data_IF_882721512132
#
_entry.id   IF_882721512132
#
_cell.length_a   1.000
_cell.length_b   1.000
_cell.length_c   1.000
_cell.angle_alpha   90.00
_cell.angle_beta   90.00
_cell.angle_gamma   90.00
#
_symmetry.space_group_name_H-M   'P 1'
#
loop_
_entity.id
_entity.type
_entity.pdbx_description
1 polymer ?
#
# COMPACT_ATOMS: atom_id res chain seq x y z
N UNK A 1 -19.19 -26.17 16.93
CA UNK A 1 -19.09 -26.84 17.21
C UNK A 1 -18.44 -27.51 16.11
N UNK A 2 -16.53 -28.45 16.21
CA UNK A 2 -15.73 -28.66 14.90
C UNK A 2 -16.51 -30.21 14.45
N UNK A 3 -17.21 -30.62 14.93
CA UNK A 3 -17.83 -31.92 15.14
C UNK A 3 -18.44 -32.46 14.24
N UNK A 4 -19.20 -31.29 13.18
CA UNK A 4 -20.36 -30.73 11.78
C UNK A 4 -19.42 -31.19 10.48
N UNK A 5 -18.53 -30.41 10.53
CA UNK A 5 -18.04 -30.05 9.38
C UNK A 5 -16.29 -29.89 10.17
N UNK A 6 -15.42 -29.83 8.85
CA UNK A 6 -13.93 -29.68 8.74
C UNK A 6 -13.70 -28.20 8.22
N UNK A 7 -14.06 -27.64 8.16
CA UNK A 7 -13.64 -26.19 7.91
C UNK A 7 -12.80 -25.23 8.28
N UNK A 8 -12.06 -24.87 7.72
CA UNK A 8 -10.81 -23.81 8.53
C UNK A 8 -11.83 -22.87 10.13
N UNK A 9 -11.28 -22.49 10.96
CA UNK A 9 -12.05 -21.71 11.62
C UNK A 9 -12.05 -20.43 11.28
N UNK A 10 -11.59 -19.88 10.39
CA UNK A 10 -11.99 -18.42 9.73
C UNK A 10 -12.42 -18.97 8.23
N UNK A 11 -13.12 -20.17 8.00
CA UNK A 11 -13.95 -20.48 7.06
C UNK A 11 -15.13 -20.33 7.02
N UNK A 12 -15.97 -19.87 6.04
CA UNK A 12 -17.48 -19.96 5.73
C UNK A 12 -17.93 -21.89 5.52
N UNK A 13 -18.82 -22.37 6.71
CA UNK A 13 -19.08 -23.27 6.16
C UNK A 13 -20.67 -23.38 5.58
N UNK A 14 -20.98 -23.65 4.60
CA UNK A 14 -22.72 -23.49 3.84
C UNK A 14 -22.75 -25.25 3.20
N UNK A 15 -24.30 -25.37 4.55
CA UNK A 15 -24.39 -27.15 4.05
C UNK A 15 -25.20 -26.74 2.63
N UNK A 16 -24.79 -28.05 2.02
CA UNK A 16 -25.93 -27.98 0.30
C UNK A 16 -26.57 -29.71 0.61
N UNK A 17 -26.86 -30.13 -0.83
CA UNK A 17 -27.75 -31.16 -0.41
C UNK A 17 -27.15 -32.69 -0.44
N UNK A 18 -27.25 -33.30 0.82
CA UNK A 18 -26.22 -34.10 1.01
C UNK A 18 -24.94 -34.12 1.20
N UNK A 19 -24.37 -32.67 1.67
CA UNK A 19 -23.09 -32.62 2.15
C UNK A 19 -22.84 -30.97 2.73
N UNK A 20 -22.01 -30.56 2.67
CA UNK A 20 -21.21 -28.75 3.26
C UNK A 20 -19.90 -28.59 2.20
N UNK A 21 -19.88 -27.17 1.93
CA UNK A 21 -18.79 -26.71 1.23
C UNK A 21 -18.15 -25.54 2.08
N UNK A 22 -16.97 -25.99 1.89
CA UNK A 22 -16.09 -24.54 3.08
C UNK A 22 -15.45 -23.43 2.16
N UNK A 23 -15.74 -22.47 2.28
CA UNK A 23 -14.88 -21.55 1.53
C UNK A 23 -14.09 -20.39 2.14
N UNK A 24 -12.95 -20.09 2.39
CA UNK A 24 -11.88 -18.87 2.70
C UNK A 24 -12.59 -17.56 2.14
N UNK A 25 -12.75 -16.49 3.20
CA UNK A 25 -13.38 -14.94 2.85
C UNK A 25 -12.06 -14.66 2.21
N UNK A 26 -12.81 -13.34 1.83
CA UNK A 26 -11.96 -12.40 0.70
C UNK A 26 -10.64 -12.06 1.88
N UNK A 27 -9.82 -12.28 0.65
CA UNK A 27 -8.29 -11.69 1.64
C UNK A 27 -7.23 -12.68 2.47
N UNK A 28 -8.00 -14.11 2.27
CA UNK A 28 -7.37 -15.06 2.41
C UNK A 28 -6.92 -16.11 1.01
N UNK A 29 -5.70 -16.62 1.20
CA UNK A 29 -5.39 -17.48 0.43
C UNK A 29 -5.75 -19.24 0.97
N UNK A 30 -6.28 -19.70 -0.66
CA UNK A 30 -6.46 -21.07 -0.40
C UNK A 30 -6.23 -21.94 -1.73
N UNK A 31 -5.43 -22.07 -1.69
CA UNK A 31 -4.40 -23.28 -2.12
C UNK A 31 -5.29 -24.03 -2.72
N UNK A 32 -6.54 -24.61 -2.46
CA UNK A 32 -7.54 -25.76 -3.14
C UNK A 32 -8.66 -25.19 -2.85
N UNK A 33 -8.74 -23.67 -3.94
CA UNK A 33 -9.97 -23.07 -4.13
C UNK A 33 -10.43 -23.70 -4.95
N UNK A 34 -10.22 -24.49 -5.80
CA UNK A 34 -10.69 -24.84 -7.03
C UNK A 34 -10.88 -26.18 -7.18
N UNK A 35 -10.74 -26.86 -6.01
CA UNK A 35 -11.35 -28.27 -5.50
C UNK A 35 -12.28 -28.36 -4.04
N UNK A 36 -13.44 -28.22 -4.97
CA UNK A 36 -14.98 -28.15 -3.63
C UNK A 36 -14.78 -29.04 -2.52
N UNK A 37 -13.88 -30.17 -2.40
CA UNK A 37 -13.54 -31.09 -1.01
C UNK A 37 -12.72 -31.15 -0.52
N UNK A 38 -11.48 -29.63 -0.81
CA UNK A 38 -10.27 -29.20 0.03
C UNK A 38 -10.51 -27.68 0.10
N UNK A 39 -10.95 -26.86 -0.58
CA UNK A 39 -11.39 -25.43 -0.31
C UNK A 39 -12.00 -25.44 0.80
N UNK A 40 -11.20 -23.69 1.55
CA UNK A 40 -12.00 -23.94 2.70
C UNK A 40 -11.17 -24.57 3.92
N UNK A 41 -11.19 -25.58 3.73
CA UNK A 41 -9.93 -26.12 4.63
C UNK A 41 -8.66 -25.61 5.46
N UNK A 42 -7.71 -24.92 4.57
CA UNK A 42 -7.07 -24.00 4.92
C UNK A 42 -6.78 -22.87 4.20
N UNK A 43 -7.35 -21.54 5.42
CA UNK A 43 -7.21 -20.25 4.82
C UNK A 43 -5.90 -19.87 5.70
N UNK A 44 -4.89 -19.03 4.53
CA UNK A 44 -3.78 -18.21 5.11
C UNK A 44 -3.82 -16.81 5.07
N UNK A 45 -3.52 -16.36 5.94
CA UNK A 45 -3.07 -14.91 5.77
C UNK A 45 -2.56 -14.35 5.98
N UNK A 46 -1.57 -12.83 5.36
CA UNK A 46 -0.78 -12.48 5.08
C UNK A 46 -0.10 -11.55 6.64
N UNK A 47 1.35 -11.41 7.08
CA UNK A 47 1.31 -10.90 8.19
C UNK A 47 1.37 -9.88 8.03
N UNK A 48 1.52 -8.43 8.79
CA UNK A 48 1.60 -7.30 8.93
C UNK A 48 2.78 -6.73 8.22
N UNK A 49 3.59 -7.33 9.14
CA UNK A 49 5.11 -7.15 8.58
C UNK A 49 5.25 -6.93 6.91
N UNK A 50 4.33 -8.05 5.67
CA UNK A 50 4.62 -7.70 4.56
C UNK A 50 4.28 -5.79 4.15
N UNK A 51 3.62 -5.57 4.99
CA UNK A 51 2.65 -4.17 4.58
C UNK A 51 3.72 -3.30 5.79
N UNK A 52 5.02 -3.17 6.38
CA UNK A 52 5.50 -2.44 7.31
C UNK A 52 4.71 -2.25 7.94
N UNK A 53 3.73 -3.15 8.56
CA UNK A 53 2.90 -2.44 9.69
C UNK A 53 2.38 -1.23 9.32
N UNK A 54 2.55 -0.26 8.42
CA UNK A 54 1.73 0.42 7.81
C UNK A 54 0.36 0.28 7.14
N UNK A 55 0.01 -0.95 7.17
CA UNK A 55 -0.92 -1.18 6.19
C UNK A 55 -1.92 -2.72 6.96
N UNK A 56 -2.95 -2.88 6.20
CA UNK A 56 -3.65 -4.09 6.33
C UNK A 56 -3.17 -5.58 5.32
N UNK A 57 -2.44 -5.83 5.26
CA UNK A 57 -2.11 -7.22 4.08
C UNK A 57 -2.91 -8.36 3.83
N UNK A 58 -3.66 -8.35 2.51
CA UNK A 58 -4.74 -9.68 2.07
C UNK A 58 -4.34 -10.11 1.22
N UNK A 59 -4.47 -11.56 0.52
CA UNK A 59 -4.43 -11.84 -0.51
C UNK A 59 -5.23 -11.78 -1.45
N UNK A 60 -5.41 -10.97 -2.68
CA UNK A 60 -6.02 -11.12 -4.07
C UNK A 60 -5.43 -11.76 -5.11
N UNK A 61 -6.13 -12.91 -5.39
CA UNK A 61 -6.08 -13.88 -6.40
C UNK A 61 -4.59 -14.74 -5.79
N UNK A 62 -4.56 -15.31 -4.63
CA UNK A 62 -3.07 -15.79 -4.29
C UNK A 62 -1.91 -14.85 -3.60
N UNK A 63 -2.20 -13.58 -4.56
CA UNK A 63 -1.20 -12.55 -4.54
C UNK A 63 -0.99 -11.98 -3.21
N UNK A 64 -0.18 -11.37 -2.21
CA UNK A 64 -0.06 -10.50 -0.94
C UNK A 64 -0.46 -9.20 -1.54
N UNK A 65 -1.21 -8.36 -1.12
CA UNK A 65 -2.14 -6.64 -1.09
C UNK A 65 -1.91 -6.37 -0.24
N UNK A 66 -1.02 -5.05 -0.19
CA UNK A 66 -1.35 -3.97 1.20
C UNK A 66 -2.46 -2.99 0.97
N UNK A 67 -3.55 -2.67 1.61
CA UNK A 67 -4.15 -1.46 2.14
C UNK A 67 -3.56 -0.72 3.43
N UNK A 68 -2.82 0.22 2.42
CA UNK A 68 -1.75 1.38 3.32
C UNK A 68 -2.68 1.72 4.15
N UNK A 69 -2.71 2.33 5.14
CA UNK A 69 -2.72 3.52 6.36
C UNK A 69 -2.63 4.53 5.90
N UNK A 70 -3.46 5.60 6.36
CA UNK A 70 -3.71 7.61 5.86
C UNK A 70 -2.05 7.23 4.90
N UNK A 71 -1.39 8.08 4.85
CA UNK A 71 -0.85 8.84 3.45
C UNK A 71 0.44 8.10 3.57
N UNK A 72 0.58 6.61 3.62
CA UNK A 72 1.33 5.65 3.02
C UNK A 72 1.57 5.02 1.12
N UNK A 73 2.35 4.84 1.02
CA UNK A 73 2.06 4.42 -0.46
C UNK A 73 3.06 3.38 -0.57
N UNK A 74 3.16 2.76 -1.95
CA UNK A 74 4.03 2.08 -2.22
C UNK A 74 3.17 0.46 -2.19
N UNK A 75 3.77 -0.89 -2.99
CA UNK A 75 3.45 -2.06 -2.83
C UNK A 75 3.16 -2.87 -1.56
N UNK A 76 4.36 -1.92 -0.56
CA UNK A 76 4.42 -2.69 0.46
C UNK A 76 3.88 -1.47 1.80
N UNK A 77 3.53 -0.29 1.21
CA UNK A 77 3.38 0.74 2.12
C UNK A 77 4.53 1.27 2.73
N UNK A 78 5.86 1.04 2.03
CA UNK A 78 6.81 1.76 2.13
C UNK A 78 7.46 3.20 2.17
N UNK A 79 6.55 4.02 1.50
CA UNK A 79 6.91 5.41 1.17
C UNK A 79 5.55 6.20 2.13
N UNK A 80 6.69 7.07 3.25
CA UNK A 80 5.99 7.74 4.01
C UNK A 80 5.66 9.57 2.99
N UNK A 81 4.20 9.28 3.07
CA UNK A 81 3.64 10.81 2.07
C UNK A 81 3.73 12.22 2.78
N UNK A 82 4.20 12.12 4.17
CA UNK A 82 4.20 13.87 4.57
C UNK A 82 5.55 13.56 4.82
N UNK A 83 6.59 12.96 5.02
CA UNK A 83 7.71 12.95 4.11
C UNK A 83 8.05 13.39 2.90
N UNK A 84 7.74 12.91 2.03
CA UNK A 84 7.11 12.62 0.75
C UNK A 84 7.28 14.61 0.75
N UNK A 85 6.24 14.89 1.20
CA UNK A 85 5.82 16.42 0.83
C UNK A 85 6.85 17.39 0.92
N UNK A 86 7.05 17.63 2.48
CA UNK A 86 8.49 18.26 3.03
C UNK A 86 9.38 18.46 2.08
N UNK A 87 9.67 17.22 1.96
CA UNK A 87 10.87 17.15 0.68
C UNK A 87 10.53 17.89 -0.63
N UNK A 88 9.56 17.64 -0.90
CA UNK A 88 8.98 18.41 -2.37
C UNK A 88 8.72 19.97 -2.27
N UNK A 89 8.24 20.43 -1.19
CA UNK A 89 8.09 21.85 -0.53
C UNK A 89 9.27 22.04 -0.51
N UNK A 90 10.14 22.05 0.40
CA UNK A 90 11.41 22.94 0.66
C UNK A 90 12.21 22.75 -0.42
N UNK A 91 12.16 21.74 -1.73
CA UNK A 91 13.24 21.65 -2.93
C UNK A 91 12.21 22.65 -4.00
N UNK A 92 11.02 22.68 -3.81
CA UNK A 92 10.45 23.85 -4.73
C UNK A 92 10.67 25.20 -4.22
N UNK A 93 10.77 25.65 -2.73
CA UNK A 93 10.86 26.71 -2.23
C UNK A 93 12.51 27.04 -2.30
N UNK A 94 13.32 25.82 -2.04
CA UNK A 94 14.64 26.37 -2.81
C UNK A 94 14.80 27.21 -3.65
N UNK A 95 14.16 26.19 -4.78
CA UNK A 95 14.22 26.53 -6.51
C UNK A 95 14.26 27.97 -6.32
N UNK A 96 12.76 28.37 -5.95
CA UNK A 96 12.24 29.70 -5.83
C UNK A 96 13.22 30.76 -5.61
N UNK A 97 13.73 30.72 -4.48
CA UNK A 97 14.56 31.77 -3.87
C UNK A 97 15.98 31.84 -4.89
N UNK A 98 16.52 30.64 -5.17
CA UNK A 98 18.02 31.07 -6.20
C UNK A 98 17.39 31.65 -7.36
N UNK A 99 16.14 31.04 -8.13
CA UNK A 99 15.71 32.37 -9.10
C UNK A 99 15.58 33.42 -8.76
N UNK A 100 15.02 33.94 -7.91
CA UNK A 100 14.35 35.24 -7.31
C UNK A 100 15.92 35.84 -7.28
N UNK A 101 17.03 35.20 -6.80
CA UNK A 101 17.81 35.91 -6.38
C UNK A 101 18.67 36.09 -6.92
N UNK A 102 18.92 35.37 -8.27
CA UNK A 102 19.98 35.32 -9.36
C UNK A 102 19.14 36.16 -10.58
N UNK A 103 17.76 36.28 -10.51
CA UNK A 103 17.12 37.45 -11.24
C UNK A 103 17.32 38.84 -10.98
N UNK A 104 17.06 39.14 -9.32
CA UNK A 104 18.02 40.26 -8.71
C UNK A 104 19.58 40.60 -8.81
N UNK A 105 20.37 39.59 -9.27
CA UNK A 105 21.63 39.66 -9.21
C UNK A 105 21.95 40.34 -10.69
N UNK A 106 21.69 39.48 -11.47
CA UNK A 106 21.18 39.96 -13.27
C UNK A 106 20.70 41.52 -13.82
N UNK A 107 20.14 41.86 -12.67
CA UNK A 107 19.10 43.09 -12.67
C UNK A 107 20.46 44.20 -12.07
N UNK A 108 21.18 43.42 -11.57
CA UNK A 108 21.87 44.94 -10.63
C UNK A 108 23.05 44.87 -11.80
N UNK A 109 24.06 43.57 -12.22
CA UNK A 109 24.77 43.74 -12.85
C UNK A 109 24.76 44.20 -13.75
N UNK A 110 23.09 44.50 -14.64
CA UNK A 110 23.13 45.19 -15.89
C UNK A 110 23.00 46.69 -15.56
N UNK A 111 22.59 47.06 -14.45
CA UNK A 111 22.22 48.18 -13.92
C UNK A 111 23.72 49.06 -13.63
N UNK A 112 24.49 48.26 -13.44
CA UNK A 112 26.46 48.93 -12.68
C UNK A 112 27.05 48.88 -14.09
N UNK A 113 26.70 47.97 -14.83
CA UNK A 113 27.19 47.88 -16.30
C UNK A 113 26.93 49.35 -16.96
N UNK A 114 26.10 50.20 -17.08
CA UNK A 114 25.24 51.05 -17.63
C UNK A 114 26.12 52.64 -16.82
N UNK A 115 26.30 51.94 -15.64
CA UNK A 115 26.95 53.40 -14.49
C UNK A 115 28.54 53.60 -15.14
N UNK A 116 29.14 52.52 -15.25
CA UNK A 116 30.10 52.50 -16.09
C UNK A 116 30.36 52.83 -17.54
N UNK A 117 30.10 53.24 -18.12
CA UNK A 117 29.60 53.57 -19.82
C UNK A 117 29.24 54.73 -20.07
#
# INVERSE_FOLDING_TARGET
>A
SPELNDCHIAATCRNIFGSFECTCPNGYKDEFSGNPHKSGRRCETCSSEHCNHRGTCSYSNGIPVCQCVGNYYGSQCEVDGEVLGVAIGASVAAVIIILSTLACLCMWSRKWNKEQK
#
